data_IF_314361079872
#
_entry.id   IF_314361079872
#
_cell.length_a   1.000
_cell.length_b   1.000
_cell.length_c   1.000
_cell.angle_alpha   90.00
_cell.angle_beta   90.00
_cell.angle_gamma   90.00
#
_symmetry.space_group_name_H-M   'P 1'
#
loop_
_entity.id
_entity.type
_entity.pdbx_description
1 polymer ?
#
# COMPACT_ATOMS: atom_id res chain seq x y z
N UNK A 1 25.55 -20.61 5.17
CA UNK A 1 25.03 -21.06 4.97
C UNK A 1 24.02 -19.67 4.73
N UNK A 2 24.03 -18.65 4.19
CA UNK A 2 22.90 -17.42 4.41
C UNK A 2 21.87 -18.07 3.20
N UNK A 3 20.65 -18.58 3.71
CA UNK A 3 19.34 -18.53 2.92
C UNK A 3 19.06 -17.51 2.00
N UNK A 4 18.80 -17.78 0.51
CA UNK A 4 18.49 -16.38 -0.19
C UNK A 4 17.03 -17.21 -0.18
N UNK A 5 16.89 -16.06 0.90
CA UNK A 5 15.74 -14.88 0.86
C UNK A 5 15.75 -14.14 -0.31
N UNK A 6 15.10 -14.48 -1.49
CA UNK A 6 15.54 -13.14 -2.73
C UNK A 6 14.56 -11.75 -1.71
N UNK A 7 15.27 -10.29 -1.97
CA UNK A 7 14.75 -9.87 -1.23
C UNK A 7 13.46 -9.64 -2.45
N UNK A 8 12.43 -10.10 -1.89
CA UNK A 8 11.21 -9.79 -2.44
C UNK A 8 10.97 -8.08 -2.13
N UNK A 9 10.85 -7.39 -3.03
CA UNK A 9 10.82 -5.86 -3.33
C UNK A 9 9.93 -5.70 -2.96
N UNK A 10 10.12 -5.64 -1.21
CA UNK A 10 9.01 -4.94 0.03
C UNK A 10 9.32 -3.54 0.18
N UNK A 11 10.74 -2.81 -0.21
CA UNK A 11 11.16 -1.90 -0.16
C UNK A 11 10.86 -1.30 -1.55
N UNK A 12 9.71 -1.28 -3.25
CA UNK A 12 9.49 -0.73 -3.83
C UNK A 12 8.77 0.44 -4.00
N UNK A 13 9.29 1.67 -3.64
CA UNK A 13 8.44 2.68 -3.83
C UNK A 13 6.86 2.85 -4.23
N UNK A 14 6.79 2.05 -5.56
CA UNK A 14 5.76 2.08 -6.20
C UNK A 14 4.77 1.52 -5.87
N UNK A 15 4.72 0.52 -4.49
CA UNK A 15 4.10 -0.30 -4.41
C UNK A 15 2.85 1.11 -3.22
N UNK A 16 3.82 2.12 -3.12
CA UNK A 16 2.80 3.18 -2.80
C UNK A 16 2.11 4.27 -3.63
N UNK A 17 1.92 3.55 -5.08
CA UNK A 17 1.19 4.11 -5.60
C UNK A 17 -0.01 3.12 -5.78
N UNK A 18 -0.89 3.99 -5.83
CA UNK A 18 -2.57 3.42 -5.52
C UNK A 18 -2.59 2.57 -7.10
N UNK A 19 -2.98 1.75 -7.27
CA UNK A 19 -3.32 1.07 -8.63
C UNK A 19 -2.41 0.55 -9.45
N UNK A 20 -1.07 0.25 -8.68
CA UNK A 20 0.12 -0.33 -9.33
C UNK A 20 0.42 -1.27 -8.43
N UNK A 21 0.06 -1.74 -7.51
CA UNK A 21 0.67 -3.27 -7.22
C UNK A 21 -0.28 -4.11 -7.58
N UNK A 22 -1.36 -4.31 -8.08
CA UNK A 22 -2.70 -5.24 -8.16
C UNK A 22 -2.80 -5.72 -7.20
N UNK A 23 -2.92 -7.05 -7.08
CA UNK A 23 -3.10 -7.90 -5.71
C UNK A 23 -1.83 -7.84 -4.91
N UNK A 24 -1.63 -6.83 -4.01
CA UNK A 24 -0.89 -7.02 -2.87
C UNK A 24 -0.06 -8.42 -2.10
N UNK A 25 0.69 -9.04 -2.28
CA UNK A 25 1.33 -10.42 -1.36
C UNK A 25 0.71 -9.68 0.28
N UNK A 26 0.71 -10.51 1.19
CA UNK A 26 0.93 -10.23 2.51
C UNK A 26 2.25 -9.26 3.40
N UNK A 27 3.27 -9.73 2.67
CA UNK A 27 4.63 -8.70 3.05
C UNK A 27 4.56 -7.54 2.55
N UNK A 28 4.01 -7.43 1.32
CA UNK A 28 3.74 -5.58 0.59
C UNK A 28 2.62 -5.25 1.07
N UNK A 29 1.60 -5.71 1.81
CA UNK A 29 0.93 -4.82 2.34
C UNK A 29 1.05 -4.94 3.62
N UNK A 30 2.28 -5.68 4.55
CA UNK A 30 2.71 -4.96 5.60
C UNK A 30 3.46 -4.03 5.82
N UNK A 31 4.39 -3.85 4.05
CA UNK A 31 4.95 -2.57 4.15
C UNK A 31 4.61 -1.14 3.77
N UNK A 32 3.39 -1.67 2.97
CA UNK A 32 2.37 -0.29 2.41
C UNK A 32 1.77 0.29 3.49
N UNK A 33 1.22 -0.76 4.38
CA UNK A 33 0.66 -0.17 6.05
C UNK A 33 1.53 0.49 6.63
N UNK A 34 2.54 0.24 6.99
CA UNK A 34 3.63 1.05 8.03
C UNK A 34 3.98 1.85 7.39
N UNK A 35 4.36 2.37 5.62
CA UNK A 35 4.44 3.60 5.22
C UNK A 35 3.27 4.17 5.08
N UNK A 36 1.92 3.83 5.03
CA UNK A 36 0.85 4.76 5.04
C UNK A 36 0.95 5.43 6.89
N UNK A 37 1.30 4.17 7.21
CA UNK A 37 1.02 4.79 9.13
C UNK A 37 1.85 5.98 9.27
N UNK A 38 3.02 5.82 8.48
CA UNK A 38 4.42 6.84 9.21
C UNK A 38 4.05 8.11 7.95
N UNK A 39 3.25 8.11 7.42
CA UNK A 39 3.49 9.26 5.80
C UNK A 39 1.97 9.60 6.39
N UNK A 40 1.42 10.95 6.46
CA UNK A 40 -0.02 11.09 6.66
C UNK A 40 -0.24 12.00 5.13
N UNK A 41 1.05 12.34 4.26
CA UNK A 41 0.82 12.19 2.80
C UNK A 41 0.41 11.26 2.24
N UNK A 42 0.81 10.88 2.17
CA UNK A 42 1.00 9.10 1.39
C UNK A 42 -0.76 8.71 1.96
N UNK A 43 -1.20 8.72 3.12
CA UNK A 43 -2.19 8.23 3.82
C UNK A 43 -3.31 8.79 3.57
N UNK A 44 -3.26 10.57 3.14
CA UNK A 44 -4.31 11.16 2.45
C UNK A 44 -4.38 10.90 0.89
N UNK A 45 -3.54 10.75 0.20
CA UNK A 45 -3.08 10.02 -1.42
C UNK A 45 -4.03 9.18 -1.74
N UNK A 46 -3.81 8.13 -0.72
CA UNK A 46 -4.61 6.72 -0.39
C UNK A 46 -6.11 6.73 -0.22
N UNK A 47 -6.03 7.82 0.42
CA UNK A 47 -7.51 8.31 0.84
C UNK A 47 -8.59 7.71 2.29
N UNK A 48 -7.22 7.52 3.01
CA UNK A 48 -6.77 6.96 4.18
C UNK A 48 -7.41 8.03 5.52
N UNK A 49 -8.62 8.50 5.72
CA UNK A 49 -8.37 9.60 6.42
C UNK A 49 -8.90 9.01 7.83
N UNK A 50 -7.87 8.98 8.37
CA UNK A 50 -7.76 8.85 9.82
C UNK A 50 -7.94 7.51 10.54
N UNK A 51 -7.47 6.74 10.80
CA UNK A 51 -8.03 4.99 11.31
C UNK A 51 -8.80 4.11 10.41
N UNK A 52 -8.77 4.23 9.28
CA UNK A 52 -9.20 3.03 8.35
C UNK A 52 -8.55 2.26 7.52
N UNK A 53 -7.10 1.83 8.21
CA UNK A 53 -6.55 1.07 7.52
C UNK A 53 -6.87 -0.41 7.41
N UNK A 54 -7.59 -0.42 6.89
CA UNK A 54 -8.06 -2.34 6.55
C UNK A 54 -7.62 -2.58 5.20
N UNK A 55 -7.14 -4.11 5.44
CA UNK A 55 -6.18 -4.72 4.50
C UNK A 55 -7.14 -4.95 3.13
N UNK A 56 -8.25 -5.36 3.35
CA UNK A 56 -9.23 -4.91 2.22
C UNK A 56 -9.00 -3.60 1.29
N UNK A 57 -9.17 -2.60 1.81
CA UNK A 57 -8.96 -1.58 1.56
C UNK A 57 -7.65 -1.16 0.91
N UNK A 58 -6.76 -0.98 1.32
CA UNK A 58 -5.15 -1.23 0.84
C UNK A 58 -5.24 -1.85 0.01
N UNK A 59 -5.63 -3.02 -0.52
CA UNK A 59 -5.65 -3.67 -1.65
C UNK A 59 -6.17 -3.71 -2.43
N UNK A 60 -7.60 -2.84 -1.84
CA UNK A 60 -8.54 -2.44 -3.26
C UNK A 60 -7.99 -1.56 -3.87
N UNK A 61 -7.09 -0.12 -3.18
CA UNK A 61 -6.63 0.47 -3.71
C UNK A 61 -5.42 0.69 -4.46
N UNK A 62 -4.62 -0.39 -4.06
CA UNK A 62 -3.38 -0.85 -4.73
C UNK A 62 -3.33 -1.56 -5.82
N UNK A 63 -4.90 -2.17 -6.45
CA UNK A 63 -5.41 -2.79 -7.24
C UNK A 63 -6.16 -2.22 -8.35
N UNK A 64 -6.81 -1.04 -7.81
CA UNK A 64 -7.73 0.05 -8.46
C UNK A 64 -7.41 1.14 -9.01
N UNK A 65 -6.58 1.65 -7.58
CA UNK A 65 -5.96 2.57 -7.59
C UNK A 65 -6.86 3.91 -7.35
N UNK A 66 -8.52 3.76 -7.33
CA UNK A 66 -9.01 4.33 -7.22
C UNK A 66 -9.45 5.04 -5.86
N UNK A 67 -8.58 6.30 -5.23
CA UNK A 67 -8.75 6.37 -3.88
C UNK A 67 -10.30 7.22 -3.58
N UNK A 68 -10.77 6.51 -2.85
CA UNK A 68 -12.68 6.89 -2.91
C UNK A 68 -12.72 8.67 -2.44
N UNK A 69 -11.74 9.36 -2.43
CA UNK A 69 -11.68 10.57 -2.46
C UNK A 69 -11.79 11.32 -4.07
N UNK A 70 -11.59 10.57 -4.97
CA UNK A 70 -12.28 11.18 -6.08
C UNK A 70 -13.52 11.07 -6.54
N UNK A 71 -14.03 12.38 -5.69
CA UNK A 71 -15.42 13.02 -6.59
C UNK A 71 -14.78 14.35 -6.85
N UNK A 72 -15.25 14.37 -7.71
CA UNK A 72 -15.20 16.05 -8.58
C UNK A 72 -16.16 16.87 -7.58
#
# INVERSE_FOLDING_TARGET
MQQYLIPLKTGDERLLIPGWAGDLTNPELEFVEERLRRSRRLSKEWGIISGGYNEAFIRQVALDGLSPGGYD
#
